data_IF_034856205709
#
_entry.id   IF_034856205709
#
_cell.length_a   1.000
_cell.length_b   1.000
_cell.length_c   1.000
_cell.angle_alpha   90.00
_cell.angle_beta   90.00
_cell.angle_gamma   90.00
#
_symmetry.space_group_name_H-M   'P 1'
#
loop_
_entity.id
_entity.type
_entity.pdbx_description
1 polymer ?
#
# COMPACT_ATOMS: atom_id res chain seq x y z
N UNK A 1 -14.73 -46.92 -14.54
CA UNK A 1 -14.27 -46.01 -16.62
C UNK A 1 -15.12 -45.15 -16.38
N UNK A 2 -15.99 -44.73 -16.07
CA UNK A 2 -16.80 -43.46 -16.23
C UNK A 2 -16.58 -42.16 -14.92
N UNK A 3 -16.29 -42.94 -13.86
CA UNK A 3 -15.53 -42.49 -12.67
C UNK A 3 -14.07 -41.89 -12.91
N UNK A 4 -13.62 -42.72 -13.37
CA UNK A 4 -12.16 -42.17 -14.16
C UNK A 4 -12.67 -41.29 -15.14
N UNK A 5 -13.36 -41.23 -16.33
CA UNK A 5 -13.68 -40.16 -16.93
C UNK A 5 -14.33 -38.96 -16.54
N UNK A 6 -15.12 -38.71 -15.40
CA UNK A 6 -15.41 -37.94 -14.64
C UNK A 6 -14.58 -37.26 -13.81
N UNK A 7 -13.58 -38.28 -13.51
CA UNK A 7 -12.52 -38.01 -12.60
C UNK A 7 -11.53 -36.96 -13.21
N UNK A 8 -11.13 -37.65 -14.57
CA UNK A 8 -10.42 -36.85 -14.93
C UNK A 8 -10.64 -35.71 -16.06
N UNK A 9 -12.05 -35.51 -16.66
CA UNK A 9 -12.27 -34.28 -16.82
C UNK A 9 -12.51 -32.96 -15.59
N UNK A 10 -12.97 -34.00 -14.45
CA UNK A 10 -12.64 -33.05 -13.09
C UNK A 10 -11.01 -32.89 -12.86
N UNK A 11 -10.32 -33.44 -13.08
CA UNK A 11 -8.49 -33.51 -12.58
C UNK A 11 -7.91 -33.45 -13.90
N UNK A 12 -8.49 -32.73 -15.18
CA UNK A 12 -7.24 -32.49 -15.80
C UNK A 12 -7.13 -31.34 -16.00
N UNK A 13 -8.83 -30.44 -15.52
CA UNK A 13 -8.16 -28.86 -15.62
C UNK A 13 -8.84 -28.42 -14.33
N UNK A 14 -10.12 -28.57 -14.00
CA UNK A 14 -10.91 -28.04 -12.73
C UNK A 14 -10.26 -28.88 -11.49
N UNK A 15 -9.56 -29.66 -11.37
CA UNK A 15 -8.77 -29.83 -10.13
C UNK A 15 -7.41 -29.10 -10.06
N UNK A 16 -6.69 -28.88 -11.44
CA UNK A 16 -5.82 -28.02 -11.06
C UNK A 16 -5.67 -26.46 -10.68
N UNK A 17 -7.04 -25.93 -11.76
CA UNK A 17 -7.44 -24.29 -11.58
C UNK A 17 -7.85 -24.62 -9.70
N UNK A 18 -8.68 -25.13 -9.41
CA UNK A 18 -8.91 -25.43 -8.04
C UNK A 18 -8.46 -25.66 -6.89
N UNK A 19 -6.88 -26.12 -6.87
CA UNK A 19 -5.61 -26.46 -6.41
C UNK A 19 -4.94 -24.83 -6.18
N UNK A 20 -4.98 -24.82 -7.25
CA UNK A 20 -3.87 -22.99 -7.44
C UNK A 20 -4.75 -21.70 -7.11
N UNK A 21 -6.42 -22.15 -7.23
CA UNK A 21 -7.06 -21.00 -6.57
C UNK A 21 -7.23 -21.03 -4.87
N UNK A 22 -6.86 -22.25 -4.60
CA UNK A 22 -6.88 -22.75 -3.29
C UNK A 22 -5.85 -22.42 -2.57
N UNK A 23 -4.49 -22.83 -2.96
CA UNK A 23 -3.49 -22.09 -2.57
C UNK A 23 -3.16 -20.37 -2.46
N UNK A 24 -3.53 -19.83 -4.19
CA UNK A 24 -3.77 -18.33 -4.22
C UNK A 24 -4.56 -17.75 -2.76
N UNK A 25 -5.52 -18.40 -2.68
CA UNK A 25 -6.53 -17.95 -1.24
C UNK A 25 -5.65 -17.81 -0.01
N UNK A 26 -5.01 -19.23 0.42
CA UNK A 26 -4.09 -19.35 1.54
C UNK A 26 -2.95 -18.27 1.65
N UNK A 27 -2.58 -18.34 0.37
CA UNK A 27 -1.65 -17.03 0.40
C UNK A 27 -1.62 -15.90 0.62
N UNK A 28 -2.89 -15.02 -0.12
CA UNK A 28 -3.61 -14.09 0.18
C UNK A 28 -4.35 -13.20 1.37
N UNK A 29 -4.43 -14.27 2.12
CA UNK A 29 -4.99 -14.12 3.44
C UNK A 29 -4.16 -13.38 4.68
N UNK A 30 -2.34 -13.74 3.99
CA UNK A 30 -2.03 -13.23 4.80
C UNK A 30 -0.75 -11.83 4.52
N UNK A 31 -1.19 -11.39 3.28
CA UNK A 31 -0.86 -10.39 2.48
C UNK A 31 -1.13 -8.75 3.23
N UNK A 32 -0.42 -7.95 3.36
CA UNK A 32 -1.07 -6.30 3.68
C UNK A 32 0.20 -5.70 2.47
N UNK A 33 -1.28 -4.81 2.02
CA UNK A 33 -1.09 -4.30 0.73
C UNK A 33 -1.13 -2.65 0.93
N UNK A 34 0.05 -1.78 0.82
CA UNK A 34 0.13 -0.14 0.54
C UNK A 34 -0.08 0.02 -0.45
N UNK A 35 -1.26 0.51 -1.07
CA UNK A 35 -1.71 1.54 -2.72
C UNK A 35 -0.84 2.23 -2.59
N UNK A 36 0.19 2.86 -3.50
CA UNK A 36 1.06 3.94 -3.72
C UNK A 36 0.89 4.31 -4.78
N UNK A 37 0.70 6.36 -4.83
CA UNK A 37 0.57 7.00 -6.18
C UNK A 37 1.89 8.00 -6.36
N UNK A 38 2.50 8.00 -7.51
CA UNK A 38 3.57 8.91 -7.17
C UNK A 38 3.52 10.21 -8.22
N UNK A 39 3.35 11.36 -7.35
CA UNK A 39 2.91 12.54 -7.98
C UNK A 39 4.11 13.03 -9.03
N UNK A 40 4.42 12.69 -9.75
CA UNK A 40 5.18 13.10 -10.74
C UNK A 40 5.37 12.40 -12.10
N UNK A 41 5.18 13.78 -13.06
CA UNK A 41 5.24 13.75 -14.35
C UNK A 41 6.85 12.57 -15.27
N UNK A 42 7.94 11.84 -14.48
CA UNK A 42 8.40 11.46 -15.24
C UNK A 42 7.75 9.99 -15.11
N UNK A 43 8.62 9.25 -15.95
CA UNK A 43 8.38 7.40 -15.65
C UNK A 43 9.02 7.08 -14.23
N UNK A 44 8.53 5.88 -14.21
CA UNK A 44 8.81 5.30 -12.95
C UNK A 44 9.93 4.46 -13.30
N UNK A 45 10.92 4.25 -12.59
CA UNK A 45 11.68 2.76 -12.60
C UNK A 45 11.80 2.16 -11.31
N UNK A 46 11.14 1.21 -11.76
CA UNK A 46 10.84 0.00 -10.37
C UNK A 46 12.01 -0.57 -9.91
N UNK A 47 12.99 -0.30 -10.27
CA UNK A 47 14.61 -0.65 -9.23
C UNK A 47 14.58 0.35 -8.48
N UNK A 48 14.21 1.74 -8.84
CA UNK A 48 14.96 2.96 -8.20
C UNK A 48 14.18 2.76 -7.11
N UNK A 49 12.22 2.71 -7.29
CA UNK A 49 11.74 2.92 -6.43
C UNK A 49 11.85 1.88 -5.05
N UNK A 50 12.03 0.51 -5.44
CA UNK A 50 12.41 -0.68 -4.87
C UNK A 50 14.22 -0.25 -3.54
N UNK A 51 15.05 0.74 -4.73
CA UNK A 51 16.33 0.97 -3.86
C UNK A 51 16.26 2.13 -2.97
N UNK A 52 15.08 2.69 -3.20
CA UNK A 52 14.61 3.85 -2.95
C UNK A 52 13.83 3.92 -0.99
N UNK A 53 13.23 2.52 -1.53
CA UNK A 53 12.39 2.09 0.07
C UNK A 53 13.00 1.17 0.72
N UNK A 54 12.95 0.62 -0.07
CA UNK A 54 13.49 -0.91 0.71
C UNK A 54 14.59 -0.69 2.33
N UNK A 55 15.54 0.31 2.24
CA UNK A 55 16.15 0.58 3.64
C UNK A 55 15.52 1.86 4.55
N UNK A 56 14.59 2.46 3.57
CA UNK A 56 13.94 3.47 3.76
C UNK A 56 12.78 3.51 5.35
N UNK A 57 11.94 2.26 4.72
CA UNK A 57 11.09 1.73 5.64
C UNK A 57 11.02 0.35 6.05
N UNK A 58 12.50 -0.70 5.70
CA UNK A 58 12.90 -1.44 6.89
C UNK A 58 12.10 -2.71 6.93
N UNK A 59 11.04 -2.87 6.37
CA UNK A 59 10.13 -4.38 6.57
C UNK A 59 11.18 -5.57 6.72
N UNK A 60 10.07 -6.29 7.96
CA UNK A 60 10.97 -7.46 8.49
C UNK A 60 11.66 -8.65 7.77
N UNK A 61 10.38 -8.61 6.54
CA UNK A 61 10.73 -9.50 5.45
C UNK A 61 10.48 -8.83 4.58
N UNK A 62 11.24 -7.53 4.04
CA UNK A 62 11.00 -6.93 2.76
C UNK A 62 9.42 -6.74 2.51
N UNK A 63 9.56 -6.63 1.27
CA UNK A 63 8.43 -6.02 0.26
C UNK A 63 8.26 -6.59 -1.10
N UNK A 64 7.04 -6.54 -2.19
CA UNK A 64 7.08 -6.76 -3.48
C UNK A 64 6.53 -5.92 -3.43
N UNK A 65 6.93 -5.58 -4.72
CA UNK A 65 6.57 -4.28 -5.78
C UNK A 65 5.65 -4.92 -6.94
N UNK A 66 4.27 -4.42 -7.25
CA UNK A 66 3.36 -4.44 -8.29
C UNK A 66 2.83 -3.31 -8.61
N UNK A 67 3.85 -3.16 -10.29
CA UNK A 67 2.91 -1.85 -10.78
C UNK A 67 1.79 -2.02 -11.45
N UNK A 68 0.93 -1.21 -10.82
CA UNK A 68 -0.29 -1.06 -11.59
C UNK A 68 -1.17 0.16 -12.63
N UNK A 69 -0.10 0.40 -13.39
CA UNK A 69 0.00 1.67 -14.15
C UNK A 69 1.39 2.44 -14.14
N UNK A 70 1.01 3.86 -14.88
CA UNK A 70 2.18 4.89 -14.93
C UNK A 70 2.84 4.84 -13.59
N UNK A 71 1.81 5.47 -12.48
CA UNK A 71 2.32 5.74 -11.36
C UNK A 71 1.79 5.59 -10.18
N UNK A 72 0.90 4.27 -10.50
CA UNK A 72 0.46 3.99 -9.26
C UNK A 72 1.57 2.22 -9.06
N UNK A 73 1.76 1.95 -7.84
CA UNK A 73 2.32 0.85 -7.15
C UNK A 73 2.03 0.03 -6.01
N UNK A 74 1.73 -0.64 -5.95
CA UNK A 74 1.48 -1.75 -4.99
C UNK A 74 2.35 -2.60 -4.16
N UNK A 75 2.61 -2.12 -3.07
CA UNK A 75 3.80 -3.11 -2.01
C UNK A 75 3.68 -3.63 -1.52
N UNK A 76 3.83 -4.78 -1.05
CA UNK A 76 2.92 -6.35 -0.58
C UNK A 76 3.76 -6.40 0.07
N UNK A 77 3.46 -6.72 1.73
CA UNK A 77 4.20 -7.01 2.85
C UNK A 77 3.51 -8.46 3.20
N UNK A 78 4.07 -8.92 3.88
CA UNK A 78 3.55 -10.06 4.65
C UNK A 78 3.67 -9.94 6.54
N UNK A 79 3.60 -8.51 6.65
CA UNK A 79 3.77 -8.25 8.74
C UNK A 79 2.63 -7.36 8.15
N UNK A 80 1.34 -6.44 9.44
CA UNK A 80 1.01 -5.60 9.65
C UNK A 80 1.65 -4.56 10.15
N UNK A 81 2.47 -5.14 11.07
CA UNK A 81 2.97 -3.87 11.71
C UNK A 81 4.07 -2.89 10.77
N UNK A 82 4.42 -3.76 9.99
CA UNK A 82 5.23 -2.89 9.09
C UNK A 82 4.56 -1.91 7.97
N UNK A 83 2.96 -2.09 7.82
CA UNK A 83 2.39 -1.67 7.00
C UNK A 83 1.75 -0.49 7.86
N UNK A 84 1.46 -0.38 9.38
CA UNK A 84 0.93 0.57 9.91
C UNK A 84 2.13 1.49 10.32
N UNK A 85 2.94 0.68 10.45
CA UNK A 85 4.78 1.72 10.72
C UNK A 85 4.54 2.82 9.49
N UNK A 86 4.71 2.15 8.35
CA UNK A 86 4.92 2.96 7.16
C UNK A 86 3.81 3.92 6.93
N UNK A 87 2.56 3.49 7.08
CA UNK A 87 1.32 4.66 6.96
C UNK A 87 1.33 5.87 8.22
N UNK A 88 1.78 5.64 9.07
CA UNK A 88 2.42 6.20 10.45
C UNK A 88 3.18 7.02 10.35
N UNK A 89 4.33 7.29 9.68
CA UNK A 89 5.33 8.02 9.18
C UNK A 89 5.17 8.79 8.05
N UNK A 90 3.85 8.98 7.59
CA UNK A 90 3.63 9.69 6.29
C UNK A 90 3.89 11.12 6.44
N UNK A 91 4.15 12.25 5.82
CA UNK A 91 4.13 11.54 3.94
C UNK A 91 5.47 11.21 3.26
N UNK A 92 5.25 10.37 2.76
CA UNK A 92 6.65 10.01 1.97
C UNK A 92 7.05 10.73 0.64
N UNK A 93 8.30 10.68 -0.14
CA UNK A 93 8.66 11.25 -0.97
C UNK A 93 9.23 10.18 -2.34
N UNK A 94 9.52 10.24 -3.14
CA UNK A 94 10.25 10.07 -3.85
C UNK A 94 10.58 11.11 -5.35
N UNK A 95 12.01 10.58 -5.64
CA UNK A 95 12.55 12.03 -6.50
C UNK A 95 11.81 13.21 -6.27
N UNK A 96 11.99 13.78 -5.35
CA UNK A 96 11.45 15.12 -4.82
C UNK A 96 9.83 15.16 -5.02
N UNK A 97 9.37 14.14 -5.71
CA UNK A 97 7.54 14.01 -5.38
C UNK A 97 6.98 13.27 -4.38
N UNK A 98 5.50 13.77 -4.55
CA UNK A 98 4.99 13.29 -3.03
C UNK A 98 4.70 11.88 -3.29
N UNK A 99 4.65 11.08 -2.74
CA UNK A 99 4.02 10.16 -2.75
C UNK A 99 2.66 9.60 -1.80
N UNK A 100 1.49 9.30 -2.34
CA UNK A 100 0.63 9.26 -1.75
C UNK A 100 0.35 8.07 -1.59
N UNK A 101 0.44 7.39 -0.52
CA UNK A 101 -0.07 6.33 0.25
C UNK A 101 -1.03 5.66 1.28
N UNK A 102 -1.97 4.83 0.73
CA UNK A 102 -3.32 4.19 1.43
C UNK A 102 -3.13 2.78 1.79
N UNK A 103 -3.97 2.00 2.34
CA UNK A 103 -3.78 0.95 2.73
C UNK A 103 -4.65 0.02 1.10
N UNK A 104 -4.23 -0.77 1.13
CA UNK A 104 -5.22 -1.61 0.02
C UNK A 104 -5.67 -3.04 0.09
N UNK A 105 -6.82 -3.40 -0.09
CA UNK A 105 -7.31 -4.72 -0.32
C UNK A 105 -7.67 -5.45 -1.28
N UNK A 106 -6.93 -6.77 -1.82
CA UNK A 106 -7.11 -7.08 -3.10
C UNK A 106 -8.82 -7.27 -3.07
N UNK A 107 -9.93 -6.92 -2.42
CA UNK A 107 -11.09 -7.60 -2.76
C UNK A 107 -11.62 -6.21 -3.37
N UNK A 108 -10.86 -5.19 -3.27
CA UNK A 108 -11.26 -3.40 -3.81
C UNK A 108 -10.25 -3.62 -5.66
N UNK A 109 -11.32 -2.96 -6.16
CA UNK A 109 -10.55 -2.35 -7.40
C UNK A 109 -9.54 -1.32 -7.54
N UNK A 110 -8.44 -1.56 -7.74
CA UNK A 110 -6.98 -0.62 -7.87
C UNK A 110 -7.64 1.09 -8.58
N UNK A 111 -8.76 0.97 -9.64
CA UNK A 111 -9.20 1.89 -10.11
C UNK A 111 -10.04 2.70 -8.96
N UNK A 112 -10.85 2.10 -8.12
CA UNK A 112 -11.87 2.43 -7.32
C UNK A 112 -10.53 3.49 -5.94
N UNK A 113 -9.41 3.10 -5.84
CA UNK A 113 -8.47 4.11 -5.30
C UNK A 113 -8.64 5.52 -5.26
N UNK A 114 -9.16 5.93 -4.58
CA UNK A 114 -8.44 8.07 -4.44
C UNK A 114 -7.42 8.44 -3.63
N UNK A 115 -6.61 8.91 -4.69
CA UNK A 115 -5.16 9.28 -3.85
C UNK A 115 -5.37 10.86 -3.96
N UNK A 116 -6.35 11.53 -3.27
CA UNK A 116 -6.98 12.44 -3.29
C UNK A 116 -6.57 13.52 -1.98
N UNK A 117 -6.08 12.61 -1.09
CA UNK A 117 -5.72 13.25 0.38
C UNK A 117 -4.20 12.53 0.70
N UNK A 118 -3.39 13.19 1.71
CA UNK A 118 -2.47 12.84 2.18
C UNK A 118 -1.98 13.17 3.69
N UNK A 119 -1.61 12.59 4.66
CA UNK A 119 -1.23 13.24 6.17
C UNK A 119 0.34 13.80 5.82
N UNK A 120 -0.03 15.29 6.83
CA UNK A 120 1.67 15.67 6.77
C UNK A 120 1.83 16.21 7.86
N UNK A 121 2.74 16.01 8.42
CA UNK A 121 3.53 16.41 9.52
C UNK A 121 3.50 17.86 10.00
N UNK A 122 2.73 18.63 10.51
CA UNK A 122 2.45 20.47 10.36
C UNK A 122 3.27 20.88 12.24
N UNK A 123 4.38 21.83 11.77
CA UNK A 123 4.63 22.46 12.95
C UNK A 123 4.17 23.67 13.31
N UNK A 124 3.63 23.88 13.87
CA UNK A 124 3.23 25.39 14.42
C UNK A 124 4.25 26.15 15.17
N UNK A 125 4.75 27.87 14.83
CA UNK A 125 5.74 28.19 15.55
C UNK A 125 5.28 29.52 15.77
N UNK A 126 5.47 29.98 16.87
CA UNK A 126 5.14 31.40 17.53
C UNK A 126 4.02 31.44 18.12
N UNK A 127 3.81 30.42 19.05
CA UNK A 127 2.14 30.30 19.09
C UNK A 127 2.42 31.32 20.93
N UNK A 128 1.74 31.93 21.06
CA UNK A 128 2.12 32.76 22.54
C UNK A 128 1.76 31.81 23.40
N UNK A 129 2.20 31.90 24.67
CA UNK A 129 2.54 30.86 25.44
C UNK A 129 1.17 29.97 26.58
N UNK A 130 0.39 31.54 26.47
CA UNK A 130 -1.39 31.60 26.63
C UNK A 130 -1.94 30.58 25.76
N UNK A 131 -1.52 30.74 24.78
CA UNK A 131 -2.19 29.83 23.95
C UNK A 131 -2.03 28.23 23.29
N UNK A 132 -1.02 27.96 23.90
CA UNK A 132 -0.06 26.74 23.82
C UNK A 132 -0.44 25.96 24.70
N UNK A 133 -1.87 25.51 24.11
CA UNK A 133 -2.88 24.63 24.69
C UNK A 133 -3.32 23.61 23.19
N UNK A 134 -3.95 22.27 23.67
CA UNK A 134 -4.67 21.28 22.64
C UNK A 134 -5.59 22.26 21.85
N UNK A 135 -7.25 22.76 22.61
CA UNK A 135 -7.68 23.14 21.94
C UNK A 135 -7.20 24.30 20.44
N UNK A 136 -6.02 25.08 20.98
CA UNK A 136 -5.46 26.32 20.22
C UNK A 136 -4.99 25.52 19.14
N UNK A 137 -4.20 24.78 19.37
CA UNK A 137 -3.96 24.29 18.20
C UNK A 137 -5.00 22.70 17.15
N UNK A 138 -5.48 22.22 17.80
CA UNK A 138 -6.96 21.44 16.80
C UNK A 138 -7.68 22.59 16.26
N UNK A 139 -7.72 24.04 16.72
CA UNK A 139 -8.33 24.92 16.17
C UNK A 139 -7.48 25.09 14.64
N UNK A 140 -6.42 25.28 14.79
CA UNK A 140 -5.58 25.57 13.89
C UNK A 140 -5.40 24.52 12.53
N UNK A 141 -5.70 23.27 13.53
CA UNK A 141 -5.14 22.14 12.55
C UNK A 141 -6.36 22.48 11.26
N UNK A 142 -7.68 22.54 12.28
CA UNK A 142 -9.04 22.71 11.58
C UNK A 142 -8.99 23.47 10.34
N UNK A 143 -8.16 24.69 10.57
CA UNK A 143 -8.29 25.91 9.53
C UNK A 143 -7.17 25.48 8.40
N UNK A 144 -6.63 24.15 8.47
CA UNK A 144 -5.28 24.14 7.85
C UNK A 144 -6.54 23.24 6.49
N UNK A 145 -7.24 22.11 6.97
CA UNK A 145 -7.65 21.14 6.11
C UNK A 145 -7.74 19.59 6.78
#
# INVERSE_FOLDING_TARGET
MEDLTKQWNCLSLSEREGEDLCIKKDRQSKEFIIAAFFLTRRALNMEAVARTFKPLWRAENGFKIQREGDHKVLFIFDNKEDVDRILSNEPWSFDKSLVVTQRFDRNSSVEELSFDKASFWVQVHNIPIRYRNRSVVEDICDSIG
#
